data_IF_110301394343
#
_entry.id   IF_110301394343
#
_cell.length_a   1.000
_cell.length_b   1.000
_cell.length_c   1.000
_cell.angle_alpha   90.00
_cell.angle_beta   90.00
_cell.angle_gamma   90.00
#
_symmetry.space_group_name_H-M   'P 1'
#
loop_
_entity.id
_entity.type
_entity.pdbx_description
1 polymer ?
#
# COMPACT_ATOMS: atom_id res chain seq x y z
N UNK A 1 11.65 -3.78 14.13
CA UNK A 1 10.23 -3.33 13.61
C UNK A 1 10.73 -2.98 11.99
N UNK A 2 9.51 -3.60 10.94
CA UNK A 2 9.55 -3.45 9.96
C UNK A 2 9.36 -1.94 9.13
N UNK A 3 10.09 -0.93 8.43
CA UNK A 3 9.99 0.35 8.02
C UNK A 3 8.44 0.07 6.30
N UNK A 4 7.42 0.53 6.86
CA UNK A 4 6.71 0.55 5.80
C UNK A 4 6.69 1.76 5.30
N UNK A 5 5.98 1.90 3.86
CA UNK A 5 6.58 3.18 3.11
C UNK A 5 5.06 3.64 2.33
N UNK A 6 4.50 4.61 2.97
CA UNK A 6 3.27 4.64 1.81
C UNK A 6 3.28 5.20 0.44
N UNK A 7 3.14 3.93 -0.02
CA UNK A 7 3.39 4.14 -1.57
C UNK A 7 2.01 4.37 -3.19
N UNK A 8 0.85 4.21 -2.07
CA UNK A 8 -0.42 4.78 -3.00
C UNK A 8 -1.17 5.42 -1.55
N UNK A 9 -1.97 6.36 -1.99
CA UNK A 9 -3.25 7.03 -1.26
C UNK A 9 -4.12 7.48 -2.24
N UNK A 10 -5.60 7.23 -1.51
CA UNK A 10 -6.75 7.19 -2.60
C UNK A 10 -7.84 7.86 -1.43
N UNK A 11 -9.03 8.39 -1.83
CA UNK A 11 -10.09 8.32 -1.19
C UNK A 11 -11.32 7.56 -2.10
N UNK A 12 -12.25 7.21 -1.57
CA UNK A 12 -13.67 7.16 -1.90
C UNK A 12 -14.87 7.62 -1.28
N UNK A 13 -15.59 8.82 -1.95
CA UNK A 13 -16.76 9.02 -1.18
C UNK A 13 -17.75 8.05 -1.01
N UNK A 14 -18.23 8.29 0.38
CA UNK A 14 -19.40 7.54 1.00
C UNK A 14 -20.94 7.89 0.86
N UNK A 15 -21.82 7.19 1.06
CA UNK A 15 -22.75 7.78 0.78
C UNK A 15 -23.73 8.56 1.66
N UNK A 16 -22.96 8.60 2.72
CA UNK A 16 -23.42 9.49 4.09
C UNK A 16 -22.01 10.03 4.72
N UNK A 17 -21.39 10.34 4.44
CA UNK A 17 -20.06 10.60 5.05
C UNK A 17 -19.72 11.83 4.20
N UNK A 18 -21.18 12.73 3.99
CA UNK A 18 -20.83 14.55 3.18
C UNK A 18 -19.24 14.53 2.52
N UNK A 19 -18.40 15.19 3.16
CA UNK A 19 -17.52 15.83 2.63
C UNK A 19 -16.29 15.22 3.13
N UNK A 20 -16.39 13.91 3.69
CA UNK A 20 -15.31 13.23 4.49
C UNK A 20 -15.19 11.73 3.66
N UNK A 21 -14.35 11.71 2.94
CA UNK A 21 -13.88 11.02 1.71
C UNK A 21 -13.18 9.52 2.23
N UNK A 22 -13.36 8.66 2.31
CA UNK A 22 -13.23 7.12 2.89
C UNK A 22 -11.50 6.77 2.81
N UNK A 23 -10.31 7.10 3.53
CA UNK A 23 -9.04 7.26 2.59
C UNK A 23 -8.65 5.11 2.86
N UNK A 24 -7.85 5.12 1.67
CA UNK A 24 -7.22 4.07 1.11
C UNK A 24 -5.85 4.29 1.02
N UNK A 25 -5.22 3.39 1.72
CA UNK A 25 -3.46 3.01 1.46
C UNK A 25 -2.93 2.10 1.16
N UNK A 26 -1.89 2.08 0.55
CA UNK A 26 -0.93 0.74 0.28
C UNK A 26 0.40 0.83 0.66
N UNK A 27 0.96 0.38 1.15
CA UNK A 27 2.14 0.62 2.14
C UNK A 27 3.27 -0.70 1.68
N UNK A 28 4.38 -0.76 1.23
CA UNK A 28 5.41 -2.09 1.39
C UNK A 28 6.25 -1.82 2.38
N UNK A 29 6.56 -2.92 2.93
CA UNK A 29 7.93 -3.10 3.20
C UNK A 29 8.87 -3.31 2.41
N UNK A 30 9.78 -2.75 2.21
CA UNK A 30 11.15 -3.16 1.00
C UNK A 30 12.33 -4.48 2.02
N UNK A 31 12.17 -4.64 3.38
CA UNK A 31 12.92 -5.85 4.06
C UNK A 31 12.12 -7.51 3.85
N UNK A 32 12.87 -8.02 3.74
CA UNK A 32 12.48 -9.71 3.63
C UNK A 32 11.73 -10.21 5.23
N UNK A 33 10.35 -9.53 5.02
CA UNK A 33 9.20 -10.13 5.58
C UNK A 33 8.12 -11.23 5.26
N UNK A 34 7.49 -11.88 6.31
CA UNK A 34 6.30 -12.70 5.80
C UNK A 34 5.15 -11.89 5.30
N UNK A 35 5.05 -10.52 5.80
CA UNK A 35 3.82 -9.58 5.25
C UNK A 35 4.57 -8.30 4.68
N UNK A 36 4.99 -8.02 3.61
CA UNK A 36 5.81 -6.87 3.02
C UNK A 36 4.86 -6.11 2.84
N UNK A 37 3.63 -6.17 2.64
CA UNK A 37 2.53 -5.50 1.92
C UNK A 37 1.38 -4.73 2.65
N UNK A 38 1.05 -3.61 3.22
CA UNK A 38 -0.52 -3.42 3.75
C UNK A 38 -1.01 -2.64 3.07
N UNK A 39 -2.30 -3.05 3.72
CA UNK A 39 -3.79 -2.53 3.12
C UNK A 39 -4.13 -1.51 4.46
N UNK A 40 -4.56 -0.10 4.40
CA UNK A 40 -5.66 0.33 5.14
C UNK A 40 -7.04 1.08 4.06
N UNK A 41 -7.94 1.36 5.25
CA UNK A 41 -8.92 1.86 5.00
C UNK A 41 -9.57 2.70 5.98
N UNK A 42 -10.03 4.05 5.78
CA UNK A 42 -10.94 4.56 7.07
C UNK A 42 -10.20 5.91 8.03
N UNK A 43 -11.11 6.21 8.84
CA UNK A 43 -10.28 7.23 9.55
C UNK A 43 -11.00 7.38 11.05
N UNK A 44 -9.73 7.17 12.18
CA UNK A 44 -9.90 7.13 13.26
C UNK A 44 -9.83 5.99 13.84
N UNK A 45 -11.11 5.29 14.95
CA UNK A 45 -10.97 4.40 16.03
C UNK A 45 -11.87 3.58 15.19
N UNK A 46 -11.34 3.27 14.33
CA UNK A 46 -12.25 2.33 13.24
C UNK A 46 -11.15 2.05 11.94
N UNK A 47 -10.43 2.41 11.92
CA UNK A 47 -9.43 2.49 10.83
C UNK A 47 -8.91 0.41 10.48
N UNK A 48 -9.47 0.18 9.43
CA UNK A 48 -8.92 -1.25 9.59
C UNK A 48 -7.83 -1.19 8.54
N UNK A 49 -6.73 -2.04 9.32
CA UNK A 49 -5.69 -2.17 8.56
C UNK A 49 -5.31 -3.36 8.55
N UNK A 50 -4.68 -3.83 7.53
CA UNK A 50 -4.01 -5.47 7.56
C UNK A 50 -2.92 -5.98 6.86
N UNK A 51 -1.62 -6.44 7.52
CA UNK A 51 -0.79 -6.51 6.63
C UNK A 51 -0.91 -8.28 5.77
N UNK A 52 -0.41 -8.61 5.11
CA UNK A 52 -0.66 -9.46 3.73
C UNK A 52 0.71 -9.83 2.92
N UNK A 53 1.12 -11.00 3.45
CA UNK A 53 1.50 -11.80 1.95
C UNK A 53 1.14 -11.34 0.94
N UNK A 54 2.65 -11.27 0.01
CA UNK A 54 2.74 -10.84 -1.76
C UNK A 54 1.73 -11.38 -2.44
N UNK A 55 1.62 -12.86 -2.25
CA UNK A 55 0.64 -13.79 -2.58
C UNK A 55 -0.54 -13.03 -2.24
N UNK A 56 -0.78 -12.92 -0.88
CA UNK A 56 -2.64 -12.66 -1.00
C UNK A 56 -2.49 -11.37 -0.89
N UNK A 57 -1.66 -9.95 -1.55
CA UNK A 57 -1.85 -9.50 -1.63
C UNK A 57 -2.41 -9.25 -2.96
N UNK A 58 -2.21 -10.21 -4.12
CA UNK A 58 -2.58 -10.14 -5.45
C UNK A 58 -3.88 -10.92 -5.73
N UNK A 59 -4.81 -11.12 -4.57
CA UNK A 59 -5.81 -11.84 -4.51
C UNK A 59 -6.79 -11.09 -5.31
N UNK A 60 -7.78 -10.83 -5.31
CA UNK A 60 -9.17 -9.81 -5.85
C UNK A 60 -9.41 -9.52 -5.31
N UNK A 61 -9.92 -9.72 -3.41
CA UNK A 61 -10.31 -8.98 -2.94
C UNK A 61 -10.08 -7.42 -2.59
N UNK A 62 -8.65 -7.30 -3.07
CA UNK A 62 -7.19 -5.92 -2.82
C UNK A 62 -7.44 -5.50 -3.69
N UNK A 63 -8.26 -5.51 -5.04
CA UNK A 63 -8.51 -4.54 -6.84
C UNK A 63 -9.09 -3.52 -6.25
N UNK A 64 -9.82 -3.33 -5.61
CA UNK A 64 -10.99 -2.14 -5.10
C UNK A 64 -9.68 -0.88 -4.57
N UNK A 65 -8.95 -1.64 -3.45
CA UNK A 65 -7.29 -0.17 -3.08
C UNK A 65 -6.68 -0.37 -3.99
N UNK A 66 -6.25 -0.75 -5.18
CA UNK A 66 -5.32 -0.59 -6.40
C UNK A 66 -6.40 0.33 -6.95
N UNK A 67 -7.33 0.15 -7.70
CA UNK A 67 -8.08 1.01 -8.11
C UNK A 67 -8.38 2.65 -7.70
N UNK A 68 -9.05 2.67 -6.33
CA UNK A 68 -9.32 3.73 -5.31
C UNK A 68 -7.50 4.46 -5.42
N UNK A 69 -6.68 4.07 -5.08
CA UNK A 69 -5.54 4.66 -5.05
C UNK A 69 -4.62 5.04 -6.43
N UNK A 70 -5.46 4.13 -7.53
CA UNK A 70 -4.91 4.01 -9.14
C UNK A 70 -3.59 3.91 -9.03
N UNK A 71 -2.97 2.95 -8.29
CA UNK A 71 -1.94 2.31 -7.79
C UNK A 71 -1.47 0.98 -8.75
N UNK A 72 -2.18 0.59 -9.76
CA UNK A 72 -1.98 -0.25 -10.61
C UNK A 72 -0.14 -0.59 -10.83
N UNK A 73 0.49 0.38 -10.82
CA UNK A 73 2.00 0.61 -11.08
C UNK A 73 2.90 -0.27 -10.31
N UNK A 74 1.93 -0.83 -8.99
CA UNK A 74 2.48 -1.62 -7.97
C UNK A 74 2.73 -2.95 -8.05
N UNK A 75 1.81 -3.25 -9.22
CA UNK A 75 1.10 -4.82 -9.37
C UNK A 75 2.56 -5.87 -9.75
N UNK A 76 3.51 -5.17 -10.73
CA UNK A 76 4.30 -5.75 -11.24
C UNK A 76 5.52 -5.63 -10.23
N UNK A 77 5.93 -5.35 -9.64
CA UNK A 77 6.90 -5.18 -7.81
C UNK A 77 6.29 -6.59 -6.88
N UNK A 78 4.42 -6.49 -6.74
CA UNK A 78 4.20 -7.38 -5.92
C UNK A 78 4.32 -8.83 -6.53
N UNK A 79 3.81 -8.70 -7.76
CA UNK A 79 4.03 -10.16 -8.70
C UNK A 79 5.75 -10.71 -8.39
N UNK A 80 6.77 -10.29 -8.46
CA UNK A 80 8.08 -10.11 -8.59
C UNK A 80 8.44 -10.43 -7.36
N UNK A 81 7.92 -9.38 -6.26
CA UNK A 81 7.90 -10.17 -4.58
C UNK A 81 7.60 -11.06 -4.66
N UNK A 82 6.29 -12.07 -4.41
CA UNK A 82 5.16 -13.12 -4.41
C UNK A 82 6.44 -14.45 -5.10
N UNK A 83 7.79 -13.63 -5.97
CA UNK A 83 8.34 -14.91 -6.49
C UNK A 83 9.40 -15.24 -5.79
N UNK A 84 9.54 -14.59 -4.52
CA UNK A 84 10.77 -14.32 -3.63
C UNK A 84 12.21 -13.32 -4.49
N UNK A 85 11.71 -12.48 -5.39
CA UNK A 85 12.96 -11.52 -5.77
C UNK A 85 12.60 -9.91 -4.94
N UNK A 86 13.61 -9.49 -4.53
CA UNK A 86 13.85 -8.74 -3.71
C UNK A 86 13.16 -7.27 -4.50
N UNK A 87 12.03 -6.54 -3.53
CA UNK A 87 12.24 -4.86 -4.47
C UNK A 87 13.11 -4.37 -4.85
N UNK A 88 13.18 -3.33 -5.97
CA UNK A 88 14.38 -2.40 -6.54
C UNK A 88 13.80 -1.21 -5.69
N UNK A 89 13.75 -1.23 -4.32
CA UNK A 89 14.09 0.36 -3.69
C UNK A 89 13.91 1.55 -4.18
N UNK A 90 15.06 1.76 -5.21
CA UNK A 90 15.45 3.22 -5.58
C UNK A 90 14.63 3.01 -6.51
N UNK A 91 14.04 2.29 -7.44
CA UNK A 91 13.05 2.25 -8.72
C UNK A 91 11.55 2.45 -8.08
N UNK A 92 11.64 1.87 -6.94
CA UNK A 92 9.84 2.21 -7.21
C UNK A 92 9.48 3.53 -5.71
N UNK A 93 10.97 3.78 -5.22
CA UNK A 93 10.98 5.43 -4.90
C UNK A 93 10.66 6.51 -5.55
N UNK A 94 11.56 6.18 -6.87
CA UNK A 94 11.96 7.29 -7.89
C UNK A 94 10.65 7.25 -8.45
N UNK A 95 9.69 5.99 -8.90
CA UNK A 95 8.73 6.25 -10.11
C UNK A 95 7.71 6.93 -9.00
N UNK A 96 7.58 6.70 -7.57
CA UNK A 96 6.56 7.45 -6.78
C UNK A 96 7.00 9.16 -6.74
N UNK A 97 7.83 9.60 -6.83
CA UNK A 97 8.71 10.66 -7.05
C UNK A 97 7.86 11.65 -8.34
N UNK A 98 8.24 10.80 -9.10
CA UNK A 98 7.87 11.19 -10.53
C UNK A 98 6.80 11.40 -10.44
N UNK A 99 5.69 10.13 -10.12
CA UNK A 99 4.03 10.48 -9.84
C UNK A 99 3.41 11.86 -9.18
N UNK A 100 4.00 11.86 -8.11
CA UNK A 100 3.70 12.68 -6.65
C UNK A 100 4.17 13.72 -6.43
N UNK A 101 5.32 13.94 -7.03
CA UNK A 101 6.28 15.23 -6.85
C UNK A 101 6.92 15.25 -5.01
N UNK A 102 6.63 14.38 -4.60
CA UNK A 102 6.86 13.93 -3.22
C UNK A 102 7.92 12.80 -2.72
N UNK A 103 8.44 12.83 -1.52
CA UNK A 103 8.97 11.52 -1.46
C UNK A 103 7.54 10.79 -0.29
N UNK A 104 7.34 9.63 -0.53
CA UNK A 104 6.36 8.89 0.40
C UNK A 104 6.37 8.75 2.12
N UNK A 105 5.63 8.73 2.70
CA UNK A 105 5.61 9.10 4.16
C UNK A 105 6.15 7.25 4.93
N UNK A 106 6.43 7.10 5.94
CA UNK A 106 6.70 6.11 6.15
C UNK A 106 6.26 5.50 7.79
N UNK A 107 6.52 4.79 8.31
CA UNK A 107 5.89 4.17 9.83
C UNK A 107 6.69 3.06 9.65
N UNK A 108 7.39 2.80 11.32
CA UNK A 108 7.46 1.29 12.03
C UNK A 108 6.13 1.11 12.23
N UNK A 109 6.23 -0.62 11.93
CA UNK A 109 5.44 -1.58 12.30
C UNK A 109 5.76 -3.12 13.08
N UNK A 110 5.47 -3.50 13.69
CA UNK A 110 5.61 -4.55 14.26
C UNK A 110 4.51 -6.06 13.63
N UNK A 111 4.14 -5.74 12.23
CA UNK A 111 3.54 -6.69 11.63
C UNK A 111 4.82 -7.67 10.68
N UNK A 112 5.12 -7.73 11.25
CA UNK A 112 6.41 -7.96 10.45
C UNK A 112 6.59 -9.70 10.54
#
# INVERSE_FOLDING_TARGET
>A
MALYFNLAHGTKPLPHAADFPWPFDIDLCFEPVPHPVTFSEGVGHGAAGCAVSAVDALQPTWRAHFDITQSWWLIPYIERLSQGVPLPRAEIMRRYVDLHGRQPECYQSSYA
#
